data_IF_247345505187
#
_entry.id   IF_247345505187
#
_cell.length_a   1.000
_cell.length_b   1.000
_cell.length_c   1.000
_cell.angle_alpha   90.00
_cell.angle_beta   90.00
_cell.angle_gamma   90.00
#
_symmetry.space_group_name_H-M   'P 1'
#
loop_
_entity.id
_entity.type
_entity.pdbx_description
1 polymer ?
#
# COMPACT_ATOMS: atom_id res chain seq x y z
N UNK A 1 9.70 -4.91 -8.66
CA UNK A 1 9.20 -5.91 -7.93
C UNK A 1 8.24 -6.61 -8.37
N UNK A 2 7.88 -7.81 -8.39
CA UNK A 2 6.43 -8.68 -8.77
C UNK A 2 5.73 -9.06 -7.62
N UNK A 3 4.11 -8.85 -7.50
CA UNK A 3 3.31 -8.92 -6.89
C UNK A 3 3.62 -9.64 -5.53
N UNK A 4 3.78 -11.21 -6.12
CA UNK A 4 4.63 -12.04 -4.83
C UNK A 4 5.61 -11.80 -4.15
N UNK A 5 6.75 -11.45 -4.68
CA UNK A 5 7.75 -10.76 -4.13
C UNK A 5 7.73 -9.56 -2.88
N UNK A 6 6.64 -9.01 -3.49
CA UNK A 6 6.31 -7.82 -2.35
C UNK A 6 5.26 -8.04 -1.42
N UNK A 7 4.65 -9.21 -1.85
CA UNK A 7 3.81 -9.73 -0.59
C UNK A 7 4.71 -10.45 0.11
N UNK A 8 5.81 -11.18 0.12
CA UNK A 8 6.68 -11.89 0.69
C UNK A 8 7.46 -11.04 1.57
N UNK A 9 8.30 -9.58 0.65
CA UNK A 9 8.52 -9.04 1.75
C UNK A 9 7.93 -8.35 2.79
N UNK A 10 6.71 -8.03 2.64
CA UNK A 10 5.64 -7.35 3.73
C UNK A 10 5.71 -8.49 4.69
N UNK A 11 5.41 -9.72 4.26
CA UNK A 11 5.08 -10.79 5.43
C UNK A 11 6.44 -11.03 6.31
N UNK A 12 7.65 -11.14 5.50
CA UNK A 12 8.67 -11.41 6.40
C UNK A 12 9.10 -9.74 7.50
N UNK A 13 8.97 -8.65 6.53
CA UNK A 13 8.73 -7.86 7.76
C UNK A 13 8.09 -7.50 9.02
N UNK A 14 6.61 -8.29 8.83
CA UNK A 14 5.48 -7.93 9.70
C UNK A 14 5.93 -9.66 10.88
N UNK A 15 6.39 -10.55 10.39
CA UNK A 15 6.91 -11.32 11.08
C UNK A 15 7.95 -11.00 12.19
N UNK A 16 8.38 -9.76 11.80
CA UNK A 16 9.87 -9.28 12.74
C UNK A 16 8.99 -7.82 13.52
N UNK A 17 7.45 -7.85 13.76
CA UNK A 17 6.76 -6.79 14.07
C UNK A 17 6.92 -5.66 13.78
N UNK A 18 7.40 -5.07 12.77
CA UNK A 18 8.30 -3.93 12.28
C UNK A 18 7.41 -3.22 11.26
N UNK A 19 6.29 -2.96 10.83
CA UNK A 19 5.20 -2.15 10.50
C UNK A 19 5.57 -0.91 9.71
N UNK A 20 6.39 -0.34 10.54
CA UNK A 20 7.35 0.75 9.73
C UNK A 20 8.28 0.28 8.02
N UNK A 21 9.05 -0.93 8.24
CA UNK A 21 9.47 -1.64 7.70
C UNK A 21 9.17 -2.23 6.17
N UNK A 22 7.47 -2.50 7.11
CA UNK A 22 6.47 -3.31 6.00
C UNK A 22 5.63 -2.37 5.27
N UNK A 23 5.15 -1.15 5.51
CA UNK A 23 5.06 0.10 5.22
C UNK A 23 6.13 0.53 3.88
N UNK A 24 7.31 0.67 4.34
CA UNK A 24 8.42 0.77 3.04
C UNK A 24 8.04 -0.16 1.95
N UNK A 25 8.43 -1.56 2.17
CA UNK A 25 7.90 -2.43 1.15
C UNK A 25 7.19 -1.95 0.67
N UNK A 26 5.71 -1.81 0.46
CA UNK A 26 4.55 -1.19 0.36
C UNK A 26 4.90 -0.38 -1.01
N UNK A 27 5.57 0.99 -0.03
CA UNK A 27 5.67 2.42 -1.13
C UNK A 27 6.44 1.61 -1.92
N UNK A 28 8.13 0.86 -1.59
CA UNK A 28 8.83 0.47 -2.45
C UNK A 28 8.64 -0.36 -3.97
N UNK A 29 7.76 -1.38 -3.67
CA UNK A 29 7.34 -2.23 -4.59
C UNK A 29 6.36 -1.00 -5.60
N UNK A 30 5.57 -0.15 -5.26
CA UNK A 30 5.14 0.73 -6.16
C UNK A 30 6.04 1.80 -6.73
N UNK A 31 7.44 1.86 -6.54
CA UNK A 31 7.95 2.58 -7.00
C UNK A 31 8.93 2.11 -7.94
N UNK A 32 9.23 0.53 -7.66
CA UNK A 32 9.82 -0.49 -8.65
C UNK A 32 8.42 -0.19 -9.71
N UNK A 33 7.37 -0.49 -9.52
CA UNK A 33 6.69 -0.58 -11.00
C UNK A 33 6.42 0.61 -12.03
N UNK A 34 6.40 1.78 -10.84
CA UNK A 34 6.40 3.48 -11.63
C UNK A 34 8.20 2.91 -12.88
N UNK A 35 8.93 2.39 -11.56
CA UNK A 35 10.41 2.45 -12.25
C UNK A 35 10.63 1.80 -13.57
N UNK A 36 9.59 0.59 -13.87
CA UNK A 36 9.49 -0.24 -15.03
C UNK A 36 8.35 -0.29 -15.25
N UNK A 37 7.87 -0.18 -16.60
CA UNK A 37 6.44 0.01 -16.68
C UNK A 37 6.00 -1.29 -17.42
N UNK A 38 7.71 -1.96 -17.75
CA UNK A 38 7.28 -3.84 -18.32
C UNK A 38 7.03 -4.81 -16.81
N UNK A 39 7.08 -4.40 -16.17
CA UNK A 39 6.74 -5.46 -15.20
C UNK A 39 5.29 -5.37 -14.19
N UNK A 40 4.31 -4.10 -15.08
CA UNK A 40 2.66 -3.96 -15.29
C UNK A 40 2.40 -5.51 -15.45
N UNK A 41 2.58 -6.23 -16.45
CA UNK A 41 1.77 -7.86 -16.79
C UNK A 41 1.93 -8.79 -15.63
N UNK A 42 3.23 -8.50 -14.80
CA UNK A 42 3.24 -9.46 -13.55
C UNK A 42 2.58 -8.79 -12.73
N UNK A 43 2.15 -7.48 -12.83
CA UNK A 43 1.20 -7.05 -11.50
C UNK A 43 0.10 -7.38 -11.73
N UNK A 44 -0.34 -7.29 -12.70
CA UNK A 44 -1.92 -8.50 -13.20
C UNK A 44 -2.20 -9.50 -12.66
N UNK A 45 -0.98 -10.43 -12.09
CA UNK A 45 -1.42 -11.49 -11.40
C UNK A 45 -1.09 -11.69 -9.85
N UNK A 46 -1.54 -11.91 -9.22
CA UNK A 46 -0.77 -12.11 -7.77
C UNK A 46 -1.79 -13.42 -7.01
N UNK A 47 -0.59 -14.13 -6.77
CA UNK A 47 -1.09 -15.63 -6.12
C UNK A 47 -1.19 -15.14 -4.57
N UNK A 48 -0.97 -14.30 -3.71
CA UNK A 48 -0.39 -14.50 -1.97
C UNK A 48 -0.94 -13.29 -1.58
N UNK A 49 -1.86 -13.41 -0.83
CA UNK A 49 -2.39 -11.77 0.29
C UNK A 49 -0.93 -11.84 1.46
N UNK A 50 -1.13 -10.47 1.76
CA UNK A 50 -0.25 -10.11 2.90
C UNK A 50 -0.89 -10.18 4.29
N UNK A 51 0.08 -11.14 4.91
CA UNK A 51 -0.69 -11.34 6.20
C UNK A 51 -1.26 -10.19 7.18
N UNK A 52 -1.03 -9.20 7.29
CA UNK A 52 -1.62 -8.07 7.52
C UNK A 52 -2.42 -7.55 6.51
N UNK A 53 -3.91 -7.41 6.80
CA UNK A 53 -5.19 -6.58 6.56
C UNK A 53 -4.57 -5.58 5.88
N UNK A 54 -4.17 -4.76 6.92
CA UNK A 54 -3.74 -3.48 6.22
C UNK A 54 -2.64 -2.48 5.80
N UNK A 55 -1.87 -3.24 5.79
CA UNK A 55 -0.91 -3.30 4.31
C UNK A 55 -1.44 -3.92 3.42
N UNK A 56 -2.02 -5.21 3.33
CA UNK A 56 -2.75 -5.66 2.10
C UNK A 56 -3.29 -4.46 1.54
N UNK A 57 -4.31 -3.47 1.94
CA UNK A 57 -5.52 -2.96 1.32
C UNK A 57 -4.74 -1.95 1.11
N UNK A 58 -3.27 -1.20 1.85
CA UNK A 58 -2.49 -0.20 1.58
C UNK A 58 -2.15 -0.58 0.16
N UNK A 59 -1.15 -1.55 -0.49
CA UNK A 59 -0.82 -2.62 -1.49
C UNK A 59 -1.48 -2.11 -2.78
N UNK A 60 -3.01 -2.86 -2.68
CA UNK A 60 -3.83 -3.09 -3.25
C UNK A 60 -3.82 -1.33 -3.92
N UNK A 61 -4.44 -0.58 -3.32
CA UNK A 61 -4.86 0.67 -3.06
C UNK A 61 -3.60 1.22 -4.20
N UNK A 62 -2.25 1.66 -3.43
CA UNK A 62 -1.16 2.21 -4.17
C UNK A 62 -0.82 1.51 -5.60
N UNK A 63 -1.22 0.34 -5.64
CA UNK A 63 -0.90 -0.39 -6.99
C UNK A 63 -1.80 -0.15 -7.60
N UNK A 64 -3.29 -0.45 -7.58
CA UNK A 64 -4.55 -0.01 -8.19
C UNK A 64 -4.31 1.49 -9.11
N UNK A 65 -4.13 2.09 -8.06
CA UNK A 65 -4.26 3.49 -8.64
C UNK A 65 -3.06 4.10 -9.77
N UNK A 66 -1.80 3.48 -9.81
CA UNK A 66 -0.60 3.43 -10.32
C UNK A 66 -1.59 2.31 -12.36
N UNK A 67 -2.57 2.04 -11.99
CA UNK A 67 -3.22 1.69 -13.24
C UNK A 67 -4.44 2.36 -13.86
N UNK A 68 -4.63 3.12 -13.07
CA UNK A 68 -5.57 4.12 -13.81
C UNK A 68 -6.76 3.57 -13.67
N UNK A 69 -7.72 3.64 -15.01
CA UNK A 69 -8.56 3.36 -15.51
C UNK A 69 -8.90 2.08 -15.57
N UNK A 70 -7.80 0.87 -15.54
CA UNK A 70 -7.40 -0.21 -15.71
C UNK A 70 -7.25 -1.02 -14.79
N UNK A 71 -7.50 -0.92 -13.56
CA UNK A 71 -6.49 -1.72 -12.38
C UNK A 71 -6.61 -3.19 -12.50
N UNK A 72 -5.83 -4.14 -12.46
CA UNK A 72 -5.79 -5.39 -11.74
C UNK A 72 -7.01 -6.03 -10.78
N UNK A 73 -7.86 -7.17 -11.27
CA UNK A 73 -8.89 -7.11 -9.97
C UNK A 73 -8.68 -7.41 -8.81
N UNK A 74 -7.39 -7.95 -8.32
CA UNK A 74 -7.04 -8.17 -7.22
C UNK A 74 -6.61 -6.72 -6.43
N UNK A 75 -6.48 -6.03 -7.05
CA UNK A 75 -6.14 -4.49 -6.72
C UNK A 75 -8.00 -3.76 -5.82
N UNK A 76 -8.89 -4.03 -6.41
CA UNK A 76 -10.47 -4.25 -6.07
C UNK A 76 -10.74 -4.71 -5.06
N UNK A 77 -10.76 -4.19 -3.93
CA UNK A 77 -10.97 -4.58 -2.64
C UNK A 77 -11.83 -3.29 -1.95
N UNK A 78 -12.77 -3.83 -1.49
CA UNK A 78 -13.83 -3.18 0.03
C UNK A 78 -12.74 -2.46 0.86
N UNK A 79 -13.54 -1.17 1.30
CA UNK A 79 -12.60 -0.32 2.39
C UNK A 79 -12.37 -0.97 3.57
N UNK A 80 -11.23 -1.40 4.22
CA UNK A 80 -11.09 -1.56 5.78
C UNK A 80 -12.25 -1.63 6.28
N UNK A 81 -12.54 -2.59 7.55
CA UNK A 81 -13.76 -2.88 8.52
C UNK A 81 -13.16 -1.30 9.26
N UNK A 82 -12.28 -1.07 9.49
CA UNK A 82 -11.82 -0.04 10.82
C UNK A 82 -10.87 0.94 10.07
N UNK A 83 -11.30 1.94 10.82
CA UNK A 83 -10.02 3.12 9.96
C UNK A 83 -8.29 2.54 10.76
N UNK A 84 -7.43 2.71 9.35
CA UNK A 84 -6.35 2.24 9.88
C UNK A 84 -5.33 3.44 9.71
N UNK A 85 -4.30 4.20 10.89
CA UNK A 85 -3.66 4.86 10.90
C UNK A 85 -2.20 4.44 10.85
N UNK A 86 -1.40 4.57 10.32
CA UNK A 86 0.05 3.98 11.39
C UNK A 86 0.34 5.24 12.08
N UNK A 87 1.08 4.98 13.24
CA UNK A 87 1.64 5.85 13.73
C UNK A 87 2.41 6.98 12.97
N UNK A 88 2.41 8.33 13.10
CA UNK A 88 3.03 9.48 12.84
C UNK A 88 3.68 10.26 14.03
N UNK A 89 4.84 10.29 14.20
CA UNK A 89 5.69 10.66 15.18
C UNK A 89 5.66 12.43 15.09
N UNK A 90 5.29 12.91 13.83
CA UNK A 90 5.82 14.07 13.31
C UNK A 90 3.99 14.70 12.95
N UNK A 91 2.88 14.37 12.92
CA UNK A 91 1.68 14.70 13.00
C UNK A 91 0.44 14.05 14.21
N UNK A 92 -0.54 14.83 14.05
CA UNK A 92 -1.61 14.84 15.11
C UNK A 92 -2.66 13.67 14.26
N UNK A 93 -3.13 12.28 14.65
CA UNK A 93 -4.62 12.33 13.96
C UNK A 93 -4.99 13.07 12.70
N UNK A 94 -5.81 14.10 13.54
CA UNK A 94 -6.84 15.24 12.55
C UNK A 94 -5.90 16.09 11.22
N UNK A 95 -4.46 16.05 11.48
CA UNK A 95 -3.32 16.24 10.77
C UNK A 95 -3.30 15.44 9.97
N UNK A 96 -3.18 14.35 9.69
CA UNK A 96 -3.23 13.13 9.13
C UNK A 96 -4.30 13.09 8.05
N UNK A 97 -5.52 12.59 8.70
CA UNK A 97 -7.02 13.02 8.21
C UNK A 97 -6.82 13.52 6.85
N UNK A 98 -6.57 15.20 7.30
CA UNK A 98 -6.39 16.31 6.82
C UNK A 98 -5.64 16.43 5.49
N UNK A 99 -4.31 16.11 5.43
CA UNK A 99 -3.46 15.86 4.57
C UNK A 99 -3.30 14.41 3.57
N UNK A 100 -4.58 13.26 4.33
CA UNK A 100 -4.94 12.09 3.36
C UNK A 100 -5.55 12.19 1.96
N UNK A 101 -4.58 11.39 1.01
CA UNK A 101 -5.14 11.63 -0.48
C UNK A 101 -7.11 10.90 -0.35
N UNK A 102 -8.02 11.35 -0.62
CA UNK A 102 -8.99 11.37 -0.74
C UNK A 102 -9.22 9.58 -1.35
N UNK A 103 -8.21 9.03 -1.90
CA UNK A 103 -8.76 7.85 -2.63
C UNK A 103 -8.19 6.98 -1.45
N UNK A 104 -7.08 6.72 -0.50
CA UNK A 104 -6.75 6.17 0.22
C UNK A 104 -8.06 6.64 1.37
N UNK A 105 -8.44 7.72 1.91
CA UNK A 105 -9.49 7.47 2.71
C UNK A 105 -10.85 7.07 2.22
N UNK A 106 -11.14 6.69 1.34
CA UNK A 106 -12.35 5.66 0.83
C UNK A 106 -12.15 4.61 1.33
N UNK A 107 -10.91 4.27 0.91
CA UNK A 107 -10.50 2.41 1.61
C UNK A 107 -9.86 2.35 3.42
N UNK A 108 -10.63 3.89 3.66
CA UNK A 108 -10.34 4.15 5.14
C UNK A 108 -8.67 3.87 6.12
N UNK A 109 -8.04 4.36 4.68
CA UNK A 109 -6.42 4.14 5.46
C UNK A 109 -6.27 5.89 4.92
N UNK A 110 -5.61 6.28 6.03
CA UNK A 110 -4.92 7.41 6.91
C UNK A 110 -3.51 7.76 6.85
N UNK A 111 -2.79 8.39 5.72
CA UNK A 111 -1.67 8.17 5.33
C UNK A 111 -1.75 9.91 4.78
N UNK A 112 -0.59 10.12 5.38
CA UNK A 112 -0.51 11.88 5.12
C UNK A 112 0.46 11.56 3.96
N UNK A 113 -0.05 12.33 2.68
CA UNK A 113 0.50 12.03 1.39
C UNK A 113 2.15 12.23 1.34
N UNK A 114 2.53 13.36 2.49
CA UNK A 114 4.26 13.33 2.67
C UNK A 114 4.58 12.47 2.59
N UNK A 115 4.33 10.81 3.05
CA UNK A 115 4.90 9.67 4.00
C UNK A 115 4.53 8.71 2.01
N UNK A 116 3.96 9.18 1.94
CA UNK A 116 3.43 8.38 0.63
C UNK A 116 4.63 8.79 -0.54
N UNK A 117 4.98 9.80 -0.44
CA UNK A 117 6.08 10.13 -1.12
C UNK A 117 7.62 10.11 -1.12
N UNK A 118 7.81 9.29 0.25
CA UNK A 118 9.27 9.22 1.00
C UNK A 118 9.61 7.68 0.83
N UNK A 119 9.88 7.05 0.26
CA UNK A 119 10.23 5.69 0.56
C UNK A 119 12.01 5.01 -0.69
#
# INVERSE_FOLDING_TARGET
>A
MTPDRATAAINVALTDLNEDHALRMVLQSRDDLRANPDARAAWCHRSAEAHGLNLDALLRAVIGREFGDDPPTWTIADPLPDDWMPADPFRTDDQVRNQTPKWLARCRIYIAERVLQTA
#
